data_IF_296627958540
#
_entry.id   IF_296627958540
#
_cell.length_a   1.000
_cell.length_b   1.000
_cell.length_c   1.000
_cell.angle_alpha   90.00
_cell.angle_beta   90.00
_cell.angle_gamma   90.00
#
_symmetry.space_group_name_H-M   'P 1'
#
loop_
_entity.id
_entity.type
_entity.pdbx_description
1 polymer ?
#
# COMPACT_ATOMS: atom_id res chain seq x y z
N UNK A 1 58.26 31.31 29.62
CA UNK A 1 58.90 30.10 30.73
C UNK A 1 58.41 28.55 29.13
N UNK A 2 58.91 28.26 28.75
CA UNK A 2 60.20 27.41 28.47
C UNK A 2 59.12 25.48 28.59
N UNK A 3 60.00 25.04 27.56
CA UNK A 3 60.66 25.12 26.14
C UNK A 3 60.37 24.13 25.02
N UNK A 4 60.82 24.15 24.35
CA UNK A 4 60.66 23.26 23.12
C UNK A 4 61.09 21.54 22.99
N UNK A 5 60.65 21.06 22.20
CA UNK A 5 61.56 20.91 20.75
C UNK A 5 60.09 19.98 20.50
N UNK A 6 60.56 19.52 18.34
CA UNK A 6 61.90 19.67 17.29
C UNK A 6 60.98 20.29 15.69
N UNK A 7 61.79 20.02 14.84
CA UNK A 7 61.56 19.90 13.80
C UNK A 7 60.78 19.23 12.76
N UNK A 8 60.36 18.99 11.36
CA UNK A 8 60.77 20.52 10.51
C UNK A 8 60.61 20.38 9.01
N UNK A 9 60.15 21.54 8.69
CA UNK A 9 60.21 22.16 6.99
C UNK A 9 59.41 21.04 6.04
N UNK A 10 58.49 21.01 4.97
CA UNK A 10 58.77 22.70 3.70
C UNK A 10 57.73 22.31 2.61
N UNK A 11 57.22 24.07 3.25
CA UNK A 11 57.41 25.15 2.17
C UNK A 11 57.43 24.89 0.52
N UNK A 12 56.62 24.87 -0.23
CA UNK A 12 56.90 26.21 -1.24
C UNK A 12 55.89 26.93 -1.78
N UNK A 13 55.82 28.04 -2.26
CA UNK A 13 55.34 28.98 -3.03
C UNK A 13 53.91 29.17 -3.58
N UNK A 14 52.95 30.03 -4.00
CA UNK A 14 52.93 31.65 -4.20
C UNK A 14 51.31 31.59 -5.16
N UNK A 15 50.55 32.24 -4.73
CA UNK A 15 50.48 34.13 -4.59
C UNK A 15 50.27 34.40 -5.97
N UNK A 16 49.25 35.53 -6.24
CA UNK A 16 48.94 36.60 -7.31
C UNK A 16 47.97 35.66 -8.12
N UNK A 17 46.65 36.33 -8.78
CA UNK A 17 46.05 37.89 -8.14
C UNK A 17 45.36 38.19 -9.98
N UNK A 18 44.11 38.73 -9.53
CA UNK A 18 43.00 39.25 -10.50
C UNK A 18 42.93 39.18 -11.81
N UNK A 19 42.09 38.76 -12.53
CA UNK A 19 41.56 39.39 -14.38
C UNK A 19 39.99 38.72 -13.88
N UNK A 20 38.90 39.80 -14.64
CA UNK A 20 37.63 39.44 -14.71
C UNK A 20 37.87 39.63 -16.94
N UNK A 21 37.07 39.02 -17.32
CA UNK A 21 36.42 39.74 -18.66
C UNK A 21 35.59 38.09 -18.86
N UNK A 22 33.89 38.85 -19.26
CA UNK A 22 32.85 37.60 -19.18
C UNK A 22 33.26 36.43 -20.65
N UNK A 23 32.64 35.64 -20.83
CA UNK A 23 31.85 34.91 -21.63
C UNK A 23 31.33 33.81 -21.33
N UNK A 24 29.82 34.36 -21.86
CA UNK A 24 28.79 33.56 -21.82
C UNK A 24 29.03 31.80 -22.53
N UNK A 25 28.38 31.06 -21.98
CA UNK A 25 27.82 29.94 -22.69
C UNK A 25 26.88 28.86 -21.62
N UNK A 26 26.03 29.00 -21.85
CA UNK A 26 24.68 28.26 -21.04
C UNK A 26 25.04 27.07 -20.86
N UNK A 27 24.96 26.56 -19.68
CA UNK A 27 25.01 24.96 -18.88
C UNK A 27 23.88 24.78 -17.99
N UNK A 28 22.94 24.80 -17.94
CA UNK A 28 21.30 24.79 -16.89
C UNK A 28 21.60 23.48 -16.18
N UNK A 29 22.93 23.81 -14.59
CA UNK A 29 23.03 22.79 -13.80
C UNK A 29 21.89 22.75 -12.82
N UNK A 30 21.04 21.14 -12.85
CA UNK A 30 19.77 21.00 -12.41
C UNK A 30 20.57 21.33 -10.45
N UNK A 31 19.42 22.32 -9.98
CA UNK A 31 19.64 22.75 -8.69
C UNK A 31 18.77 21.38 -7.43
N UNK A 32 19.63 20.19 -7.98
CA UNK A 32 19.30 19.10 -6.69
C UNK A 32 19.26 19.74 -5.46
N UNK A 33 18.41 19.97 -4.60
CA UNK A 33 18.03 20.70 -3.21
C UNK A 33 17.22 19.37 -2.72
N UNK A 34 18.34 18.95 -2.26
CA UNK A 34 18.18 17.64 -1.49
C UNK A 34 17.71 18.08 0.08
N UNK A 35 16.76 18.44 0.05
CA UNK A 35 16.77 18.17 1.35
C UNK A 35 16.52 17.69 2.82
N UNK A 36 17.15 17.75 3.82
CA UNK A 36 17.20 16.37 4.63
C UNK A 36 16.57 17.10 5.06
N UNK A 37 15.35 15.85 4.86
CA UNK A 37 14.31 15.28 5.37
C UNK A 37 14.92 14.02 6.55
N UNK A 38 15.46 14.58 7.44
CA UNK A 38 15.75 13.77 8.43
C UNK A 38 14.54 12.93 9.23
N UNK A 39 13.90 11.73 8.58
CA UNK A 39 13.30 11.20 9.22
C UNK A 39 13.71 10.65 10.50
N UNK A 40 13.31 11.09 11.76
CA UNK A 40 13.43 10.33 13.20
C UNK A 40 12.77 8.81 12.56
N UNK A 41 12.82 7.89 12.04
CA UNK A 41 12.05 6.40 12.21
C UNK A 41 12.63 6.31 13.64
N UNK A 42 11.37 6.18 13.86
CA UNK A 42 11.57 5.28 15.52
C UNK A 42 12.54 4.10 16.00
N UNK A 43 13.22 3.91 16.37
CA UNK A 43 13.79 2.66 17.24
C UNK A 43 13.61 1.63 17.05
N UNK A 44 12.43 1.76 17.25
CA UNK A 44 11.12 0.60 17.55
C UNK A 44 10.76 -0.02 15.67
N UNK A 45 10.73 0.84 14.38
CA UNK A 45 10.84 0.48 13.70
C UNK A 45 11.94 -0.27 12.61
N UNK A 46 13.31 0.44 13.03
CA UNK A 46 14.22 -0.12 13.03
C UNK A 46 14.10 -1.65 13.00
N UNK A 47 14.27 -1.95 14.67
CA UNK A 47 14.32 -3.17 15.14
C UNK A 47 12.71 -3.88 14.47
N UNK A 48 12.17 -3.32 14.07
CA UNK A 48 10.87 -4.31 13.35
C UNK A 48 11.25 -4.76 11.93
N UNK A 49 12.22 -4.02 10.72
CA UNK A 49 12.61 -4.04 10.05
C UNK A 49 14.00 -4.46 9.59
N UNK A 50 14.38 -4.93 10.46
CA UNK A 50 16.00 -5.59 10.59
C UNK A 50 16.31 -6.81 11.88
N UNK A 51 16.07 -7.62 11.17
CA UNK A 51 16.59 -8.87 11.77
C UNK A 51 18.14 -8.72 11.82
N UNK A 52 18.96 -7.84 12.43
CA UNK A 52 20.28 -7.79 12.32
C UNK A 52 20.84 -7.40 13.65
N UNK A 53 20.27 -7.84 14.63
CA UNK A 53 20.32 -7.54 16.21
C UNK A 53 20.79 -9.30 16.68
N UNK A 54 21.48 -9.84 17.17
CA UNK A 54 21.91 -10.73 18.17
C UNK A 54 21.60 -10.51 18.92
N UNK A 55 20.36 -10.86 19.52
CA UNK A 55 19.47 -10.78 20.41
C UNK A 55 18.98 -12.32 21.20
N UNK A 56 19.05 -12.02 22.42
CA UNK A 56 19.04 -13.04 23.52
C UNK A 56 17.34 -13.55 23.68
N UNK A 57 17.00 -14.71 23.64
CA UNK A 57 16.12 -15.52 23.45
C UNK A 57 14.82 -15.13 24.42
N UNK A 58 14.77 -14.30 25.34
CA UNK A 58 13.24 -14.05 26.76
C UNK A 58 12.99 -12.74 26.32
N UNK A 59 13.89 -11.76 25.10
CA UNK A 59 13.61 -10.69 25.53
C UNK A 59 12.56 -10.07 23.82
N UNK A 60 11.48 -10.90 23.75
CA UNK A 60 10.53 -10.30 22.63
C UNK A 60 9.53 -9.96 23.83
N UNK A 61 8.92 -8.42 23.24
CA UNK A 61 7.69 -8.64 23.54
C UNK A 61 6.68 -8.96 23.82
N UNK A 62 5.38 -8.97 23.97
CA UNK A 62 4.18 -9.81 23.89
C UNK A 62 4.21 -10.06 22.76
N UNK A 63 3.48 -11.06 21.88
CA UNK A 63 3.21 -11.14 21.04
C UNK A 63 1.68 -10.59 20.02
N UNK A 64 1.67 -10.53 18.71
CA UNK A 64 0.57 -10.36 18.39
C UNK A 64 0.30 -11.62 17.27
N UNK A 65 -0.28 -12.41 16.91
CA UNK A 65 -0.22 -13.73 16.21
C UNK A 65 -1.45 -13.48 15.45
N UNK A 66 -0.97 -13.74 13.75
CA UNK A 66 -1.61 -13.85 13.27
C UNK A 66 -2.13 -14.98 11.56
N UNK A 67 -2.76 -15.53 11.47
CA UNK A 67 -3.43 -16.48 10.40
C UNK A 67 -3.72 -15.85 9.11
N UNK A 68 -3.66 -15.80 7.87
CA UNK A 68 -3.86 -14.97 6.95
C UNK A 68 -5.32 -15.94 6.21
N UNK A 69 -6.16 -15.15 5.65
CA UNK A 69 -7.10 -15.27 4.66
C UNK A 69 -7.73 -14.58 3.52
N UNK A 70 -8.47 -15.40 2.61
CA UNK A 70 -8.29 -14.67 1.58
C UNK A 70 -7.29 -14.56 0.18
N UNK A 71 -7.75 -13.53 -0.57
CA UNK A 71 -6.98 -13.63 -1.49
C UNK A 71 -6.26 -11.99 -1.36
N UNK A 72 -4.87 -12.12 -1.82
CA UNK A 72 -3.96 -10.76 -1.67
C UNK A 72 -4.28 -9.98 -1.31
N UNK A 73 -5.63 -8.85 -1.45
CA UNK A 73 -5.83 -7.72 -0.88
C UNK A 73 -6.36 -8.22 0.14
N UNK A 74 -7.30 -9.22 0.59
CA UNK A 74 -7.39 -9.49 2.34
C UNK A 74 -6.38 -9.77 2.89
N UNK A 75 -5.19 -10.38 2.59
CA UNK A 75 -3.63 -10.54 2.96
C UNK A 75 -3.00 -9.50 3.02
N UNK A 76 -2.96 -8.31 2.33
CA UNK A 76 -2.05 -7.12 2.69
C UNK A 76 -3.24 -6.32 3.69
N UNK A 77 -4.34 -6.47 3.77
CA UNK A 77 -5.16 -5.24 4.75
C UNK A 77 -4.87 -6.35 6.06
N UNK A 78 -4.69 -7.08 6.33
CA UNK A 78 -4.47 -8.63 7.48
C UNK A 78 -2.55 -8.30 7.89
N UNK A 79 -1.59 -8.36 6.61
CA UNK A 79 -0.82 -7.91 7.57
C UNK A 79 -0.56 -6.21 7.94
N UNK A 80 -0.68 -5.29 7.18
CA UNK A 80 -0.84 -3.68 7.34
C UNK A 80 -1.61 -3.57 8.72
N UNK A 81 -2.35 -3.90 9.04
CA UNK A 81 -3.47 -4.01 10.49
C UNK A 81 -2.46 -4.59 11.40
N UNK A 82 -2.43 -5.39 11.35
CA UNK A 82 -1.32 -6.84 12.49
C UNK A 82 -0.24 -5.63 12.86
N UNK A 83 1.00 -5.41 11.58
CA UNK A 83 1.64 -4.25 11.94
C UNK A 83 1.78 -2.81 12.41
N UNK A 84 0.09 -2.34 11.92
CA UNK A 84 -0.07 -0.91 13.17
C UNK A 84 -0.47 -1.35 14.10
N UNK A 85 -1.02 -2.49 14.50
CA UNK A 85 -1.78 -3.10 16.28
C UNK A 85 -0.39 -3.64 16.88
N UNK A 86 0.70 -4.07 15.99
CA UNK A 86 1.93 -5.06 16.77
C UNK A 86 2.44 -2.84 17.50
N UNK A 87 2.89 -2.70 16.73
CA UNK A 87 3.51 -0.85 16.47
C UNK A 87 2.67 -0.66 17.90
N UNK A 88 1.86 -0.02 17.42
CA UNK A 88 1.11 0.74 18.65
C UNK A 88 0.67 0.36 20.19
N UNK A 89 0.81 -1.03 20.23
CA UNK A 89 0.56 -1.91 21.66
C UNK A 89 2.29 -2.15 22.27
N UNK A 90 3.24 -2.25 21.24
CA UNK A 90 4.43 -2.38 21.57
C UNK A 90 4.75 -3.51 21.30
N UNK A 91 4.27 -4.63 20.53
CA UNK A 91 4.21 -5.78 20.02
C UNK A 91 5.19 -6.27 19.43
N UNK A 92 5.39 -7.77 19.09
CA UNK A 92 6.22 -8.24 17.83
C UNK A 92 4.94 -9.11 17.35
N UNK A 93 4.66 -8.64 15.54
CA UNK A 93 3.93 -9.76 15.17
C UNK A 93 4.52 -10.52 14.31
N UNK A 94 3.66 -11.58 15.10
CA UNK A 94 3.79 -13.04 14.41
C UNK A 94 3.09 -13.50 13.39
N UNK A 95 3.00 -13.48 11.66
CA UNK A 95 2.33 -14.33 10.93
C UNK A 95 2.89 -15.92 10.57
N UNK A 96 1.75 -16.85 10.71
CA UNK A 96 1.78 -17.98 10.47
C UNK A 96 1.91 -18.62 8.98
N UNK A 97 2.87 -18.05 8.34
CA UNK A 97 2.94 -17.83 7.03
C UNK A 97 1.71 -17.43 5.98
N UNK A 98 2.36 -16.77 5.41
CA UNK A 98 1.22 -16.82 3.95
C UNK A 98 1.92 -17.21 2.60
N UNK A 99 0.96 -17.81 1.51
CA UNK A 99 1.67 -18.29 0.49
C UNK A 99 1.61 -17.34 -0.65
N UNK A 100 0.97 -16.12 -0.23
CA UNK A 100 0.62 -15.34 -1.21
C UNK A 100 1.59 -14.24 -1.18
N UNK A 101 1.77 -13.75 -0.15
CA UNK A 101 2.55 -12.50 0.49
C UNK A 101 3.83 -13.01 0.32
N UNK A 102 4.34 -13.45 0.89
CA UNK A 102 5.68 -14.38 0.31
C UNK A 102 6.03 -14.46 -1.02
N UNK A 103 5.12 -14.81 -2.01
CA UNK A 103 5.47 -14.81 -3.57
C UNK A 103 5.67 -13.36 -3.66
N UNK A 104 4.76 -12.20 -3.26
CA UNK A 104 4.66 -10.85 -3.81
C UNK A 104 5.61 -10.01 -3.28
N UNK A 105 5.76 -9.92 -1.77
CA UNK A 105 6.56 -8.93 -1.04
C UNK A 105 8.24 -9.33 -1.18
N UNK A 106 8.80 -8.57 -1.32
CA UNK A 106 10.74 -8.42 -1.00
C UNK A 106 10.65 -8.66 0.10
N UNK A 107 10.41 -8.64 1.32
CA UNK A 107 10.70 -8.97 2.44
C UNK A 107 9.47 -10.38 2.70
N UNK A 108 10.50 -11.22 3.66
CA UNK A 108 8.99 -12.34 3.83
C UNK A 108 8.28 -11.94 5.19
N UNK A 109 7.30 -12.37 5.21
CA UNK A 109 6.14 -12.05 6.34
C UNK A 109 6.85 -12.83 7.49
N UNK A 110 7.98 -13.53 7.67
CA UNK A 110 8.42 -14.72 8.72
C UNK A 110 9.51 -14.89 8.84
N UNK A 111 10.34 -14.91 10.11
CA UNK A 111 11.57 -14.19 11.03
C UNK A 111 11.87 -15.78 10.00
N UNK A 112 13.25 -14.89 9.42
CA UNK A 112 14.35 -16.17 9.21
C UNK A 112 14.71 -17.26 9.90
N UNK A 113 14.98 -17.70 10.86
CA UNK A 113 15.52 -18.37 12.06
C UNK A 113 14.76 -18.17 12.91
N UNK A 114 13.83 -17.62 13.43
CA UNK A 114 12.97 -18.27 15.07
C UNK A 114 12.02 -18.42 14.43
N UNK A 115 11.03 -18.78 13.28
CA UNK A 115 9.77 -18.54 12.89
C UNK A 115 9.13 -19.80 13.82
N UNK A 116 9.89 -20.82 13.66
CA UNK A 116 9.05 -22.38 14.71
C UNK A 116 9.08 -22.18 15.91
N UNK A 117 10.00 -21.24 16.38
CA UNK A 117 9.71 -20.81 17.93
C UNK A 117 8.47 -19.55 17.99
N UNK A 118 8.25 -18.97 17.06
CA UNK A 118 7.20 -17.86 17.29
C UNK A 118 6.26 -18.31 17.01
N UNK A 119 5.86 -19.33 16.19
CA UNK A 119 4.78 -20.12 15.80
C UNK A 119 4.15 -21.03 16.72
N UNK A 120 5.33 -22.19 17.26
CA UNK A 120 4.85 -22.96 18.58
C UNK A 120 4.64 -22.27 20.08
N UNK A 121 4.57 -20.71 19.92
CA UNK A 121 4.62 -19.49 21.01
C UNK A 121 2.94 -19.41 20.56
N UNK A 122 3.01 -18.89 19.41
CA UNK A 122 1.37 -18.59 19.08
C UNK A 122 0.11 -19.45 19.26
N UNK A 123 1.14 -21.03 18.97
CA UNK A 123 0.18 -21.83 19.24
C UNK A 123 -0.40 -22.32 21.01
N UNK A 124 0.11 -21.67 21.98
CA UNK A 124 0.40 -22.11 23.19
C UNK A 124 -0.51 -21.85 24.19
N UNK A 125 -1.97 -21.24 22.74
CA UNK A 125 -3.14 -20.47 23.71
C UNK A 125 -3.21 -19.03 23.95
N UNK A 126 -2.54 -18.32 23.12
CA UNK A 126 -2.77 -16.67 22.93
C UNK A 126 -4.21 -16.29 23.45
N UNK A 127 -4.86 -15.23 24.01
CA UNK A 127 -6.18 -14.41 24.36
C UNK A 127 -6.70 -14.40 22.60
N UNK A 128 -7.47 -14.89 22.37
CA UNK A 128 -8.17 -14.36 20.90
C UNK A 128 -8.99 -12.66 21.44
N UNK A 129 -9.19 -12.14 19.96
CA UNK A 129 -9.80 -11.02 19.88
C UNK A 129 -9.90 -10.77 18.13
N UNK A 130 -11.32 -10.42 18.27
CA UNK A 130 -11.65 -10.28 16.62
C UNK A 130 -12.12 -8.99 16.83
N UNK A 131 -12.57 -8.71 15.48
CA UNK A 131 -13.50 -7.53 15.06
C UNK A 131 -15.26 -7.58 15.51
N UNK A 132 -15.98 -6.62 15.83
CA UNK A 132 -17.00 -7.07 16.38
C UNK A 132 -18.02 -7.42 15.16
N UNK A 133 -17.57 -7.38 13.49
CA UNK A 133 -18.16 -7.63 12.45
C UNK A 133 -17.07 -7.59 12.02
N UNK A 134 -16.87 -8.53 10.85
CA UNK A 134 -15.60 -8.12 9.54
C UNK A 134 -15.71 -6.76 9.18
N UNK A 135 -14.35 -6.11 9.22
CA UNK A 135 -14.01 -4.64 8.35
C UNK A 135 -14.59 -3.46 8.94
N UNK A 136 -15.27 -3.85 10.68
CA UNK A 136 -15.53 -2.85 11.18
C UNK A 136 -14.39 -2.70 12.48
N UNK A 137 -14.19 -1.31 12.39
CA UNK A 137 -13.08 -1.01 13.46
C UNK A 137 -13.17 -1.12 14.64
N UNK A 138 -12.48 -2.05 15.52
CA UNK A 138 -12.59 -2.01 16.85
C UNK A 138 -11.35 -1.38 17.27
N UNK A 139 -11.45 -0.14 18.36
CA UNK A 139 -10.60 0.54 19.11
C UNK A 139 -10.04 -0.18 20.19
N UNK A 140 -10.96 -1.63 20.98
CA UNK A 140 -10.56 -2.09 22.27
C UNK A 140 -8.96 -2.80 21.73
N UNK A 141 -9.16 -3.34 20.47
CA UNK A 141 -7.89 -3.65 20.09
C UNK A 141 -5.95 -3.11 19.97
N UNK A 142 -6.08 -1.52 20.36
CA UNK A 142 -5.31 -1.03 21.35
C UNK A 142 -5.19 -1.29 22.52
N UNK A 143 -6.03 -1.68 23.15
CA UNK A 143 -5.80 -1.91 24.86
C UNK A 143 -5.82 -3.26 25.11
N UNK A 144 -4.16 -3.67 24.74
CA UNK A 144 -4.42 -4.87 24.91
C UNK A 144 -3.51 -5.03 26.51
N UNK A 145 -4.03 -5.96 27.07
CA UNK A 145 -3.04 -6.10 28.66
C UNK A 145 -1.34 -6.85 28.34
N UNK A 146 -0.91 -5.83 29.35
CA UNK A 146 0.83 -6.62 28.47
C UNK A 146 0.97 -7.66 28.82
N UNK A 147 0.61 -8.74 30.00
CA UNK A 147 0.80 -9.82 30.20
C UNK A 147 0.78 -10.83 29.66
N UNK A 148 -0.38 -10.57 28.14
CA UNK A 148 -0.51 -11.72 27.32
C UNK A 148 -0.23 -11.82 25.99
N UNK A 149 0.19 -12.81 25.48
CA UNK A 149 0.08 -12.75 23.52
C UNK A 149 -1.41 -12.67 23.16
N UNK A 150 -1.72 -12.68 22.34
CA UNK A 150 -3.03 -12.38 21.18
C UNK A 150 -2.75 -12.91 20.07
N UNK A 151 -4.10 -13.29 20.10
CA UNK A 151 -4.13 -13.28 18.51
C UNK A 151 -5.79 -12.94 18.33
N UNK A 152 -5.06 -12.30 17.11
CA UNK A 152 -5.73 -11.37 16.18
C UNK A 152 -6.73 -11.87 14.91
N UNK A 153 -7.97 -12.11 14.97
CA UNK A 153 -8.36 -12.90 13.86
C UNK A 153 -9.70 -11.95 12.53
N UNK A 154 -9.87 -12.62 11.74
CA UNK A 154 -10.48 -11.70 10.53
C UNK A 154 -10.05 -11.04 9.70
N UNK A 155 -9.97 -10.07 8.58
CA UNK A 155 -10.08 -9.17 7.24
C UNK A 155 -9.20 -8.11 7.91
N UNK A 156 -9.43 -7.22 9.54
CA UNK A 156 -8.88 -6.33 9.56
C UNK A 156 -9.02 -5.45 8.67
N UNK A 157 -9.80 -5.17 7.72
CA UNK A 157 -10.12 -4.00 6.90
C UNK A 157 -10.43 -2.60 6.95
N UNK A 158 -9.73 -1.87 7.82
CA UNK A 158 -10.26 -0.78 8.08
C UNK A 158 -8.39 -0.36 8.52
N UNK A 159 -8.06 0.78 7.73
CA UNK A 159 -6.88 2.48 7.63
C UNK A 159 -6.73 2.53 9.26
N UNK A 160 -7.56 2.49 10.00
CA UNK A 160 -7.62 3.14 11.07
C UNK A 160 -6.43 2.00 11.93
N UNK A 161 -6.79 0.61 11.64
CA UNK A 161 -5.48 0.06 12.41
C UNK A 161 -4.24 0.52 12.19
N UNK A 162 -3.78 1.27 10.98
CA UNK A 162 -2.49 1.49 10.74
C UNK A 162 -2.03 3.22 10.68
N UNK A 163 -2.98 3.86 11.03
CA UNK A 163 -3.40 5.37 10.99
C UNK A 163 -2.06 5.96 11.65
N UNK A 164 -1.14 6.52 10.69
CA UNK A 164 0.14 7.23 10.91
C UNK A 164 1.12 6.29 11.32
N UNK A 165 1.44 5.27 10.44
CA UNK A 165 2.32 4.48 9.98
C UNK A 165 2.48 4.00 8.29
N UNK A 166 1.64 5.13 7.53
CA UNK A 166 1.45 4.92 6.13
C UNK A 166 2.46 5.15 5.44
N UNK A 167 3.69 5.58 5.50
CA UNK A 167 4.84 5.36 5.30
C UNK A 167 6.08 4.20 5.74
N UNK A 168 5.42 3.29 6.74
CA UNK A 168 6.00 2.46 7.45
C UNK A 168 5.38 1.07 6.71
N UNK A 169 4.13 0.79 6.56
CA UNK A 169 3.35 0.20 6.05
C UNK A 169 3.48 0.47 4.68
N UNK A 170 3.71 1.40 3.68
CA UNK A 170 4.45 1.34 1.85
C UNK A 170 5.33 0.69 2.19
N UNK A 171 6.73 0.82 3.11
CA UNK A 171 7.34 0.60 3.17
C UNK A 171 7.78 -1.32 3.26
N UNK A 172 6.83 -1.90 4.42
CA UNK A 172 6.62 -3.26 4.37
C UNK A 172 5.94 -3.76 3.40
N UNK A 173 5.23 -3.17 2.68
CA UNK A 173 4.51 -3.27 1.65
C UNK A 173 5.20 -3.13 0.23
N UNK A 174 6.20 -3.39 0.09
CA UNK A 174 7.60 -3.30 -1.30
C UNK A 174 7.27 -4.85 -2.16
N UNK A 175 6.48 -4.32 -3.28
CA UNK A 175 6.78 -5.99 -4.02
C UNK A 175 8.62 -6.28 -4.67
N UNK A 176 8.12 -7.48 -4.64
CA UNK A 176 9.80 -8.02 -5.01
C UNK A 176 10.15 -7.08 -6.42
N UNK A 177 11.44 -6.87 -6.48
CA UNK A 177 12.08 -6.29 -8.20
C UNK A 177 11.49 -6.84 -9.43
N UNK A 178 11.08 -7.99 -9.37
CA UNK A 178 10.88 -8.52 -10.80
C UNK A 178 9.48 -8.31 -11.09
N UNK A 179 8.48 -7.73 -10.02
CA UNK A 179 6.71 -7.52 -9.95
C UNK A 179 7.06 -6.02 -10.52
N UNK A 180 7.79 -5.30 -9.53
CA UNK A 180 8.24 -3.42 -9.72
C UNK A 180 8.72 -3.73 -11.22
N UNK A 181 9.81 -4.28 -11.74
CA UNK A 181 10.03 -4.14 -13.16
C UNK A 181 9.24 -4.28 -14.40
N UNK A 182 8.49 -5.47 -14.31
CA UNK A 182 6.99 -6.17 -15.34
C UNK A 182 6.02 -5.01 -14.92
N UNK A 183 5.84 -4.60 -13.96
CA UNK A 183 4.60 -3.30 -13.57
C UNK A 183 5.35 -2.17 -14.53
N UNK A 184 6.69 -1.83 -14.28
CA UNK A 184 7.41 -0.31 -14.51
C UNK A 184 7.00 -0.07 -16.45
N UNK A 185 7.61 -1.82 -16.91
CA UNK A 185 7.85 -1.90 -18.66
C UNK A 185 6.21 -1.81 -19.17
N UNK A 186 5.34 -2.56 -18.49
CA UNK A 186 3.47 -2.16 -18.85
C UNK A 186 3.38 -0.73 -18.93
N UNK A 187 3.61 0.01 -17.85
CA UNK A 187 3.69 1.55 -17.61
C UNK A 187 4.53 2.33 -18.65
N UNK A 188 5.39 1.71 -19.11
CA UNK A 188 6.34 2.43 -20.29
C UNK A 188 6.23 2.33 -21.29
N UNK A 189 5.50 1.34 -21.79
CA UNK A 189 4.65 0.52 -22.78
C UNK A 189 3.06 1.74 -23.04
N UNK A 190 2.74 2.33 -22.26
CA UNK A 190 1.37 2.62 -22.08
C UNK A 190 1.78 4.24 -22.35
N UNK A 191 3.13 5.03 -21.73
CA UNK A 191 3.50 6.13 -21.79
C UNK A 191 4.09 6.47 -23.20
N UNK A 192 4.74 5.65 -23.87
CA UNK A 192 5.25 5.68 -24.81
C UNK A 192 4.19 5.36 -26.24
N UNK A 193 2.89 4.83 -25.88
CA UNK A 193 1.48 5.15 -26.93
C UNK A 193 1.07 6.38 -26.76
N UNK A 194 1.12 6.59 -25.29
CA UNK A 194 0.13 7.62 -25.00
C UNK A 194 0.69 9.15 -24.49
N UNK A 195 1.65 9.48 -25.63
CA UNK A 195 2.52 10.40 -25.74
C UNK A 195 1.47 12.21 -24.90
N UNK A 196 2.21 12.16 -23.29
CA UNK A 196 1.23 13.42 -23.19
C UNK A 196 -0.12 13.30 -22.55
N UNK A 197 -0.57 12.59 -22.35
CA UNK A 197 -1.96 12.13 -21.61
C UNK A 197 -1.86 11.86 -20.55
N UNK A 198 -2.69 11.92 -19.55
CA UNK A 198 -3.07 11.64 -18.37
C UNK A 198 -3.45 10.12 -18.23
N UNK A 199 -2.59 9.24 -17.84
CA UNK A 199 -3.21 7.90 -17.69
C UNK A 199 -3.72 7.48 -16.18
N UNK A 200 -5.34 7.17 -16.52
CA UNK A 200 -5.91 6.90 -15.05
C UNK A 200 -5.92 5.50 -15.25
N UNK A 201 -5.69 4.75 -13.64
CA UNK A 201 -6.18 3.29 -14.07
C UNK A 201 -7.48 3.36 -13.09
N UNK A 202 -8.03 1.84 -13.51
CA UNK A 202 -9.84 1.96 -13.35
C UNK A 202 -10.11 0.19 -13.05
N UNK A 203 -10.27 0.10 -11.38
CA UNK A 203 -10.23 -1.09 -10.94
C UNK A 203 -11.61 -1.50 -11.12
N UNK A 204 -11.71 -2.84 -11.91
CA UNK A 204 -13.68 -2.74 -12.24
C UNK A 204 -13.82 -4.49 -11.49
N UNK A 205 -13.74 -4.92 -10.60
CA UNK A 205 -14.56 -5.76 -9.83
C UNK A 205 -16.00 -6.34 -10.01
N UNK A 206 -16.06 -7.71 -10.88
CA UNK A 206 -17.16 -7.96 -11.26
C UNK A 206 -17.54 -9.35 -11.13
N UNK A 207 -16.42 -10.06 -11.62
CA UNK A 207 -16.65 -11.45 -11.90
C UNK A 207 -17.41 -12.53 -10.97
N UNK A 208 -16.72 -12.13 -10.02
CA UNK A 208 -16.93 -12.65 -8.59
C UNK A 208 -18.42 -12.36 -7.36
N UNK A 209 -18.84 -11.18 -7.92
CA UNK A 209 -19.64 -10.27 -7.37
C UNK A 209 -21.23 -10.75 -8.07
N UNK A 210 -20.92 -11.41 -9.23
CA UNK A 210 -21.82 -11.99 -9.87
C UNK A 210 -22.75 -12.99 -10.26
N UNK A 211 -22.44 -14.00 -9.06
CA UNK A 211 -22.75 -14.98 -8.33
C UNK A 211 -24.31 -14.75 -7.99
N UNK A 212 -25.16 -15.59 -7.70
CA UNK A 212 -26.36 -15.55 -6.76
C UNK A 212 -26.46 -15.37 -5.73
N UNK A 213 -25.08 -15.90 -4.92
CA UNK A 213 -24.80 -15.78 -3.50
C UNK A 213 -24.35 -14.48 -3.11
N UNK A 214 -23.48 -14.02 -3.31
CA UNK A 214 -23.11 -12.56 -3.43
C UNK A 214 -23.48 -11.63 -4.08
N UNK A 215 -24.49 -11.89 -4.53
CA UNK A 215 -25.49 -10.76 -5.04
C UNK A 215 -26.81 -10.82 -3.72
N UNK A 216 -27.27 -12.58 -3.18
CA UNK A 216 -27.95 -12.50 -2.00
C UNK A 216 -27.22 -11.61 -0.67
N UNK A 217 -25.53 -11.63 -0.47
CA UNK A 217 -25.24 -11.11 0.37
C UNK A 217 -25.20 -9.50 0.73
N UNK A 218 -25.55 -9.07 -0.59
CA UNK A 218 -25.54 -7.47 -1.13
C UNK A 218 -24.23 -7.19 -1.35
N UNK A 219 -23.18 -7.55 -2.54
CA UNK A 219 -21.79 -7.18 -2.78
C UNK A 219 -22.30 -6.38 -4.01
N UNK A 220 -21.43 -4.94 -3.58
CA UNK A 220 -22.13 -4.11 -4.34
C UNK A 220 -21.04 -4.88 -5.75
N UNK A 221 -21.68 -4.59 -7.06
CA UNK A 221 -21.22 -4.96 -8.50
C UNK A 221 -20.65 -3.31 -9.35
N UNK A 222 -19.76 -3.64 -10.33
CA UNK A 222 -19.44 -2.41 -11.33
C UNK A 222 -20.63 -1.86 -11.66
N UNK A 223 -21.34 -1.24 -12.95
CA UNK A 223 -21.89 -0.66 -13.58
C UNK A 223 -21.79 0.33 -14.59
N UNK A 224 -22.48 0.42 -15.81
CA UNK A 224 -21.63 1.26 -16.64
C UNK A 224 -21.62 2.93 -15.75
N UNK A 225 -22.60 2.65 -15.08
CA UNK A 225 -23.00 4.29 -14.75
C UNK A 225 -21.31 4.56 -14.05
N UNK A 226 -20.67 3.77 -13.18
CA UNK A 226 -18.99 3.54 -12.58
C UNK A 226 -18.13 4.26 -13.76
N UNK A 227 -18.33 3.59 -15.01
CA UNK A 227 -17.83 3.97 -16.18
C UNK A 227 -17.61 5.77 -16.45
N UNK A 228 -19.35 5.73 -16.51
CA UNK A 228 -19.37 7.07 -16.98
C UNK A 228 -19.07 7.99 -16.14
N UNK A 229 -19.20 7.99 -14.81
CA UNK A 229 -18.76 9.03 -13.73
C UNK A 229 -17.43 9.39 -13.89
N UNK A 230 -16.58 7.68 -13.81
CA UNK A 230 -15.05 7.92 -14.02
C UNK A 230 -14.53 9.00 -14.93
N UNK A 231 -14.98 8.48 -15.80
CA UNK A 231 -14.89 9.30 -17.44
C UNK A 231 -14.94 10.51 -17.27
N UNK A 232 -16.25 11.26 -16.96
CA UNK A 232 -16.49 12.32 -16.81
C UNK A 232 -16.03 12.94 -15.69
N UNK A 233 -15.41 12.57 -14.56
CA UNK A 233 -15.01 13.18 -12.89
C UNK A 233 -13.32 13.80 -13.78
N UNK A 234 -12.39 12.42 -14.76
CA UNK A 234 -11.26 12.20 -15.16
C UNK A 234 -10.95 13.65 -16.31
N UNK A 235 -12.19 13.35 -17.35
CA UNK A 235 -11.76 14.49 -18.30
C UNK A 235 -12.09 15.87 -18.25
N UNK A 236 -13.18 16.22 -17.51
CA UNK A 236 -13.23 17.54 -17.01
C UNK A 236 -11.81 17.73 -16.51
N UNK A 237 -11.09 17.04 -15.67
CA UNK A 237 -10.00 17.67 -14.90
C UNK A 237 -8.68 17.38 -15.92
N UNK A 238 -8.65 16.78 -16.83
CA UNK A 238 -7.88 16.43 -17.83
C UNK A 238 -8.21 15.79 -18.96
N UNK A 239 -8.01 17.08 -19.89
CA UNK A 239 -8.69 16.64 -21.21
C UNK A 239 -8.22 15.53 -22.17
N UNK A 240 -6.98 15.05 -21.74
CA UNK A 240 -6.11 14.03 -22.29
C UNK A 240 -6.31 12.69 -21.58
N UNK A 241 -7.25 12.34 -20.48
CA UNK A 241 -7.36 10.90 -19.92
C UNK A 241 -7.11 10.02 -20.87
N UNK A 242 -6.39 8.85 -20.59
CA UNK A 242 -6.63 7.77 -21.09
C UNK A 242 -6.79 6.36 -20.50
N UNK A 243 -7.93 5.82 -20.21
CA UNK A 243 -8.42 4.58 -19.13
C UNK A 243 -7.50 3.15 -19.27
N UNK A 244 -6.83 2.81 -18.36
CA UNK A 244 -5.73 1.78 -18.23
C UNK A 244 -7.39 0.82 -17.39
N UNK A 245 -7.52 -0.31 -17.60
CA UNK A 245 -8.78 -0.63 -17.19
C UNK A 245 -8.32 -2.75 -16.32
N UNK A 246 -8.26 -2.51 -15.48
CA UNK A 246 -8.29 -3.79 -14.70
C UNK A 246 -9.32 -4.58 -14.76
N UNK A 247 -9.92 -5.82 -14.52
CA UNK A 247 -10.64 -5.95 -14.40
C UNK A 247 -10.90 -7.90 -13.96
N UNK A 248 -11.27 -8.13 -13.24
CA UNK A 248 -11.95 -10.05 -13.62
C UNK A 248 -13.50 -10.59 -14.15
N UNK A 249 -13.80 -9.40 -15.21
CA UNK A 249 -14.61 -9.50 -16.23
C UNK A 249 -14.50 -8.74 -17.64
N UNK A 250 -13.51 -9.24 -17.69
CA UNK A 250 -12.97 -8.42 -19.14
C UNK A 250 -13.78 -8.10 -20.57
N UNK A 251 -14.34 -8.85 -20.79
CA UNK A 251 -15.70 -9.11 -21.80
C UNK A 251 -16.65 -8.35 -21.59
N UNK A 252 -17.26 -7.87 -19.96
CA UNK A 252 -17.64 -7.11 -19.64
C UNK A 252 -17.59 -5.75 -20.05
N UNK A 253 -16.63 -5.16 -19.03
CA UNK A 253 -15.75 -3.87 -19.38
C UNK A 253 -15.83 -3.68 -20.74
N UNK A 254 -15.68 -4.28 -21.70
CA UNK A 254 -15.41 -3.92 -23.22
C UNK A 254 -16.91 -3.85 -24.13
N UNK A 255 -17.83 -4.15 -23.60
CA UNK A 255 -19.63 -3.78 -23.68
C UNK A 255 -19.89 -2.95 -22.73
N UNK A 256 -19.19 -2.52 -21.68
CA UNK A 256 -20.21 -1.37 -21.14
C UNK A 256 -19.02 -0.16 -20.82
N UNK A 257 -18.05 0.14 -20.97
CA UNK A 257 -17.11 1.15 -21.52
C UNK A 257 -17.76 2.23 -21.80
N UNK A 258 -17.60 3.27 -21.76
CA UNK A 258 -17.63 4.31 -22.61
C UNK A 258 -18.06 4.37 -24.04
N UNK A 259 -18.42 4.64 -25.34
CA UNK A 259 -17.74 4.45 -26.38
C UNK A 259 -17.10 5.84 -26.95
N UNK A 260 -16.00 5.62 -27.22
CA UNK A 260 -15.22 6.96 -27.76
C UNK A 260 -14.05 7.74 -27.19
N UNK A 261 -14.23 7.07 -25.87
CA UNK A 261 -13.57 7.37 -25.26
C UNK A 261 -11.74 6.81 -25.46
N UNK A 262 -10.70 6.98 -25.03
CA UNK A 262 -9.49 5.93 -25.00
C UNK A 262 -9.44 5.06 -23.96
N UNK A 263 -9.54 3.73 -24.00
CA UNK A 263 -9.08 2.88 -22.91
C UNK A 263 -8.30 1.22 -23.64
N UNK A 264 -7.95 0.70 -22.56
CA UNK A 264 -7.13 -0.23 -22.60
C UNK A 264 -7.27 -1.33 -21.24
N UNK A 265 -7.80 -2.66 -21.83
CA UNK A 265 -8.19 -3.58 -20.79
C UNK A 265 -7.22 -4.17 -20.56
N UNK A 266 -6.32 -4.78 -19.13
CA UNK A 266 -5.28 -5.68 -18.82
C UNK A 266 -5.72 -6.73 -19.00
N UNK A 267 -4.81 -7.94 -19.63
CA UNK A 267 -5.08 -9.36 -19.77
C UNK A 267 -3.52 -9.61 -19.05
N UNK A 268 -3.88 -11.10 -18.53
CA UNK A 268 -3.00 -12.44 -19.19
C UNK A 268 -1.79 -11.87 -17.41
N UNK A 269 -1.53 -10.82 -16.96
CA UNK A 269 -0.18 -10.65 -15.89
C UNK A 269 -0.84 -11.03 -14.68
N UNK A 270 -0.33 -11.31 -13.41
CA UNK A 270 -0.57 -12.25 -12.11
C UNK A 270 -0.88 -10.57 -11.47
N UNK A 271 -2.06 -10.90 -10.30
CA UNK A 271 -2.67 -9.59 -9.65
C UNK A 271 -2.02 -9.07 -9.13
N UNK A 272 -0.77 -9.42 -9.02
CA UNK A 272 0.68 -8.81 -8.16
C UNK A 272 0.78 -7.33 -9.01
N UNK A 273 1.14 -7.99 -10.73
CA UNK A 273 1.64 -6.73 -11.10
C UNK A 273 0.44 -5.90 -11.74
N UNK A 274 -0.40 -6.73 -12.07
CA UNK A 274 -1.96 -5.54 -12.53
C UNK A 274 -1.93 -4.39 -11.61
N UNK A 275 -1.76 -4.69 -9.83
CA UNK A 275 -1.66 -3.95 -9.02
C UNK A 275 -0.75 -3.10 -8.77
N UNK A 276 -0.06 -3.26 -8.81
CA UNK A 276 1.49 -2.04 -9.45
C UNK A 276 1.38 -1.73 -10.25
N UNK A 277 0.63 -2.00 -11.64
CA UNK A 277 0.62 -1.24 -13.00
C UNK A 277 -0.73 0.21 -12.58
N UNK A 278 -1.52 -0.47 -12.04
CA UNK A 278 -2.90 0.27 -11.35
C UNK A 278 -2.24 1.54 -10.31
N UNK A 279 -1.72 1.11 -9.39
CA UNK A 279 -0.51 1.91 -8.59
C UNK A 279 0.11 2.96 -8.76
N UNK A 280 0.85 2.68 -9.88
CA UNK A 280 1.73 3.48 -10.99
C UNK A 280 1.30 4.66 -12.14
N UNK A 281 0.06 4.41 -11.91
CA UNK A 281 -0.35 5.12 -13.47
C UNK A 281 -1.17 6.68 -12.41
N UNK A 282 -1.40 7.60 -13.16
CA UNK A 282 -0.73 9.12 -12.56
C UNK A 282 -2.35 8.70 -11.56
N UNK A 283 -3.23 8.51 -11.68
CA UNK A 283 -4.35 8.68 -11.30
C UNK A 283 -5.57 7.41 -10.80
N UNK A 284 -6.34 7.02 -10.64
CA UNK A 284 -6.98 5.80 -10.07
C UNK A 284 -8.62 5.80 -9.96
N UNK A 285 -9.73 5.14 -10.38
CA UNK A 285 -10.57 4.17 -10.00
C UNK A 285 -11.16 3.42 -9.04
N UNK A 286 -11.63 3.62 -8.66
CA UNK A 286 -11.38 1.73 -7.78
C UNK A 286 -13.13 1.43 -7.25
N UNK A 287 -12.77 0.03 -7.54
CA UNK A 287 -14.23 -0.59 -7.18
C UNK A 287 -14.79 -0.80 -5.87
N UNK A 288 -15.67 -1.88 -5.48
CA UNK A 288 -15.71 -2.69 -4.10
C UNK A 288 -14.41 -3.80 -4.01
N UNK A 289 -13.86 -3.83 -2.22
CA UNK A 289 -13.12 -5.19 -2.57
C UNK A 289 -11.69 -4.59 -1.72
N UNK A 290 -10.83 -5.19 -1.49
CA UNK A 290 -9.54 -5.24 -0.71
C UNK A 290 -8.93 -4.97 -1.75
N UNK A 291 -8.61 -5.64 -2.75
CA UNK A 291 -7.65 -5.47 -4.06
C UNK A 291 -7.63 -3.96 -4.30
N UNK A 292 -8.89 -3.70 -4.95
CA UNK A 292 -9.32 -2.03 -5.27
C UNK A 292 -8.73 -1.19 -4.59
N UNK A 293 -8.82 -1.27 -3.22
CA UNK A 293 -8.86 -0.51 -2.04
C UNK A 293 -6.94 -0.34 -2.00
N UNK A 294 -6.62 -1.37 -2.19
CA UNK A 294 -5.07 -1.06 -2.18
C UNK A 294 -4.42 -0.67 -3.88
N UNK A 295 -5.03 -0.93 -4.75
CA UNK A 295 -4.99 0.11 -5.72
C UNK A 295 -4.97 1.31 -5.38
N UNK A 296 -6.07 2.35 -4.92
CA UNK A 296 -6.13 3.17 -4.58
C UNK A 296 -5.03 3.62 -3.20
N UNK A 297 -4.38 2.99 -2.61
CA UNK A 297 -4.13 3.28 -1.26
C UNK A 297 -2.27 3.56 -1.54
N UNK A 298 -2.01 2.47 -2.70
CA UNK A 298 -0.79 2.63 -3.13
C UNK A 298 -0.33 3.58 -4.13
N UNK A 299 -1.76 3.87 -5.19
CA UNK A 299 -1.75 5.33 -5.78
C UNK A 299 -0.70 6.39 -5.47
N UNK A 300 -0.42 7.38 -6.09
CA UNK A 300 0.08 8.76 -4.99
C UNK A 300 -0.88 9.62 -5.91
N UNK A 301 -1.96 9.55 -6.85
CA UNK A 301 -3.08 10.71 -7.36
C UNK A 301 -3.60 10.97 -6.51
N UNK A 302 -4.83 10.85 -7.70
CA UNK A 302 -6.34 11.04 -7.25
C UNK A 302 -6.76 9.70 -7.06
N UNK A 303 -7.44 9.78 -6.33
CA UNK A 303 -8.83 8.18 -6.02
C UNK A 303 -10.19 8.85 -6.02
N UNK A 304 -10.90 7.85 -6.75
CA UNK A 304 -12.13 7.94 -6.68
C UNK A 304 -12.71 6.60 -6.74
N UNK A 305 -14.00 6.89 -6.10
CA UNK A 305 -14.85 5.57 -5.66
C UNK A 305 -16.39 5.91 -5.68
N UNK A 306 -17.55 5.35 -6.22
CA UNK A 306 -18.88 5.20 -6.35
C UNK A 306 -18.93 5.87 -5.26
N UNK A 307 -20.00 7.15 -5.26
CA UNK A 307 -20.97 7.13 -4.06
C UNK A 307 -21.66 6.53 -3.03
N UNK A 308 -21.76 5.88 -2.12
CA UNK A 308 -22.53 5.09 -1.07
C UNK A 308 -22.25 3.29 -1.62
N UNK A 309 -20.67 3.38 -1.98
CA UNK A 309 -20.26 2.46 -2.32
C UNK A 309 -20.16 0.96 -1.31
N UNK A 310 -20.86 0.84 0.08
CA UNK A 310 -20.84 0.56 0.94
C UNK A 310 -22.01 0.71 1.48
N UNK A 311 -22.61 2.08 1.44
CA UNK A 311 -23.68 2.59 1.97
C UNK A 311 -25.25 2.35 1.15
N UNK A 312 -24.72 1.95 0.11
CA UNK A 312 -25.82 2.09 -1.07
C UNK A 312 -26.95 0.73 -0.70
N UNK A 313 -26.12 -0.35 0.01
CA UNK A 313 -26.89 -1.78 -0.07
C UNK A 313 -27.71 -1.72 1.46
N UNK A 314 -28.56 -1.22 2.10
CA UNK A 314 -28.86 -1.45 3.50
C UNK A 314 -29.57 -2.72 3.78
N UNK A 315 -29.52 -3.08 5.25
CA UNK A 315 -30.13 -4.16 5.28
C UNK A 315 -29.74 -5.82 4.14
N UNK A 316 -28.62 -5.56 3.82
CA UNK A 316 -28.22 -6.68 3.22
C UNK A 316 -26.42 -7.41 4.13
N UNK A 317 -26.29 -8.56 4.02
CA UNK A 317 -25.24 -9.12 4.85
C UNK A 317 -23.95 -8.25 4.90
N UNK A 318 -23.32 -7.31 3.41
CA UNK A 318 -22.31 -6.39 3.34
C UNK A 318 -22.76 -5.20 4.11
N UNK A 319 -23.88 -4.51 3.52
CA UNK A 319 -24.51 -3.42 4.78
C UNK A 319 -24.07 -3.07 5.91
N UNK A 320 -24.67 -4.45 6.72
CA UNK A 320 -24.38 -4.55 8.06
C UNK A 320 -23.22 -5.14 8.65
N UNK A 321 -22.49 -5.48 7.60
CA UNK A 321 -20.85 -5.97 8.05
C UNK A 321 -19.78 -4.85 7.86
N UNK A 322 -19.61 -4.14 7.03
CA UNK A 322 -19.19 -2.44 6.86
C UNK A 322 -20.17 -1.46 7.80
N UNK A 323 -19.22 -0.59 8.69
CA UNK A 323 -20.04 0.16 9.54
C UNK A 323 -20.61 0.95 9.11
N UNK A 324 -21.55 1.59 9.40
CA UNK A 324 -22.79 2.74 9.10
C UNK A 324 -22.99 3.65 7.91
N UNK A 325 -21.64 4.11 7.54
CA UNK A 325 -20.55 5.39 7.00
C UNK A 325 -19.56 5.00 6.21
N UNK A 326 -19.26 3.50 6.26
CA UNK A 326 -18.21 2.65 5.17
C UNK A 326 -16.94 3.26 5.52
N UNK A 327 -17.04 4.52 6.73
CA UNK A 327 -15.79 5.37 7.21
C UNK A 327 -14.53 4.56 7.62
N UNK A 328 -14.81 3.21 8.04
CA UNK A 328 -13.68 2.42 8.65
C UNK A 328 -13.01 1.87 7.41
N UNK A 329 -13.44 1.25 6.50
CA UNK A 329 -13.12 1.06 5.00
C UNK A 329 -12.52 2.29 4.03
N UNK A 330 -12.88 3.01 3.88
CA UNK A 330 -12.81 4.08 2.74
C UNK A 330 -11.84 5.37 3.28
N UNK A 331 -10.92 5.06 2.40
CA UNK A 331 -9.78 6.47 3.14
C UNK A 331 -10.07 7.70 3.15
N UNK A 332 -9.87 8.56 4.20
CA UNK A 332 -10.21 10.13 4.10
C UNK A 332 -9.54 10.77 3.16
N UNK A 333 -9.34 10.81 2.21
CA UNK A 333 -8.61 11.35 1.38
C UNK A 333 -9.18 11.14 0.00
N UNK A 334 -9.63 10.27 -0.22
CA UNK A 334 -10.20 9.73 -1.73
C UNK A 334 -11.62 10.18 -2.20
N UNK A 335 -12.06 10.78 -2.98
CA UNK A 335 -12.98 11.46 -3.41
C UNK A 335 -14.32 10.86 -3.77
N UNK A 336 -15.54 10.68 -3.59
CA UNK A 336 -16.71 10.07 -4.14
C UNK A 336 -17.35 10.92 -5.09
N UNK A 337 -17.54 9.92 -6.52
CA UNK A 337 -18.31 10.48 -7.61
C UNK A 337 -19.56 9.68 -7.57
#
# INVERSE_FOLDING_TARGET
>A
MNCAFSHGNSCVSESFLLGCVAGSLISTTLVLHAEKVTTTVSKAWESFFMWSYPFVLDEYPKLICHYFTGRLGNEMFQYASILGLAYATNRTAVFMRSEQLDTVLEKPTTHPTKQKWLEARCLKAPKEKYERSCCTFNDQLFNLEPDFDYYIALYLMSWKYFKGADKEIRHALTFKQSIREEAAEIVRGYRQVFQGSTLIGVHARKGDLEDDYNTKLGYPTVTAEFFNRTVNYFENLFPKAVFIVASDSVRWCKANFPPGHTETIMENHSPAVDLLVLASLDHVAISFGSYSWWAGYLNQGKVVYVKNLITGVPNTSIGNTFGPDGKDFIYPTWTAI
#
